data_IF_219888516269
#
_entry.id   IF_219888516269
#
_cell.length_a   1.000
_cell.length_b   1.000
_cell.length_c   1.000
_cell.angle_alpha   90.00
_cell.angle_beta   90.00
_cell.angle_gamma   90.00
#
_symmetry.space_group_name_H-M   'P 1'
#
loop_
_entity.id
_entity.type
_entity.pdbx_description
1 polymer ?
#
# COMPACT_ATOMS: atom_id res chain seq x y z
N UNK A 1 6.89 0.87 -29.65
CA UNK A 1 5.29 0.29 -28.80
C UNK A 1 5.45 -0.26 -27.32
N UNK A 2 6.51 -1.07 -26.94
CA UNK A 2 6.38 -2.39 -25.96
C UNK A 2 6.58 -1.44 -24.53
N UNK A 3 7.60 -0.48 -24.87
CA UNK A 3 8.38 0.69 -23.51
C UNK A 3 6.98 1.15 -23.00
N UNK A 4 6.22 2.23 -23.46
CA UNK A 4 5.12 3.14 -23.24
C UNK A 4 4.11 2.49 -22.35
N UNK A 5 3.54 1.33 -22.85
CA UNK A 5 2.42 0.44 -22.15
C UNK A 5 3.02 -0.48 -20.45
N UNK A 6 4.35 -0.28 -20.86
CA UNK A 6 4.97 -1.12 -19.93
C UNK A 6 4.62 0.20 -18.15
N UNK A 7 5.41 0.97 -18.47
CA UNK A 7 5.55 2.28 -17.81
C UNK A 7 4.02 2.80 -17.52
N UNK A 8 3.27 2.73 -18.00
CA UNK A 8 1.77 3.12 -18.01
C UNK A 8 1.78 1.94 -16.74
N UNK A 9 1.14 1.03 -17.04
CA UNK A 9 1.31 -0.15 -16.15
C UNK A 9 1.69 0.20 -14.81
N UNK A 10 2.87 0.19 -15.09
CA UNK A 10 3.99 0.42 -13.37
C UNK A 10 3.20 1.14 -12.85
N UNK A 11 3.43 2.35 -13.54
CA UNK A 11 2.74 3.85 -12.72
C UNK A 11 0.93 3.30 -12.33
N UNK A 12 0.12 2.81 -12.94
CA UNK A 12 -1.41 2.73 -12.53
C UNK A 12 -1.33 1.38 -11.38
N UNK A 13 -0.26 0.11 -11.38
CA UNK A 13 0.08 -0.72 -10.46
C UNK A 13 0.48 0.15 -8.96
N UNK A 14 1.28 0.95 -8.61
CA UNK A 14 2.07 1.56 -8.21
C UNK A 14 0.91 2.64 -7.48
N UNK A 15 0.48 3.36 -7.84
CA UNK A 15 -1.13 4.09 -7.90
C UNK A 15 -2.22 2.91 -6.87
N UNK A 16 -2.33 1.66 -7.49
CA UNK A 16 -3.51 0.50 -6.77
C UNK A 16 -2.71 0.55 -5.20
N UNK A 17 -1.10 0.45 -5.32
CA UNK A 17 -0.96 -0.38 -4.20
C UNK A 17 -1.01 0.43 -3.16
N UNK A 18 -0.65 2.48 -3.35
CA UNK A 18 -1.30 3.47 -2.57
C UNK A 18 -2.59 3.33 -1.70
N UNK A 19 -3.24 2.81 -3.11
CA UNK A 19 -4.63 2.91 -2.53
C UNK A 19 -5.08 1.40 -1.60
N UNK A 20 -4.25 0.36 -2.12
CA UNK A 20 -4.46 -0.84 -0.97
C UNK A 20 -4.10 0.15 0.46
N UNK A 21 -2.81 0.80 0.53
CA UNK A 21 -2.37 0.74 1.80
C UNK A 21 -3.21 1.82 2.88
N UNK A 22 -3.90 2.74 1.93
CA UNK A 22 -5.22 3.27 2.70
C UNK A 22 -6.14 2.45 3.06
N UNK A 23 -6.84 1.95 2.32
CA UNK A 23 -7.92 0.89 2.68
C UNK A 23 -7.28 0.00 3.93
N UNK A 24 -6.06 -0.71 3.86
CA UNK A 24 -5.83 -1.50 5.09
C UNK A 24 -5.66 -0.35 6.05
N UNK A 25 -5.02 0.22 6.11
CA UNK A 25 -5.10 1.19 7.19
C UNK A 25 -6.12 1.69 7.64
N UNK A 26 -7.17 2.04 7.09
CA UNK A 26 -8.55 2.06 7.80
C UNK A 26 -9.17 1.28 8.46
N UNK A 27 -8.62 0.00 7.87
CA UNK A 27 -9.40 -1.68 8.42
C UNK A 27 -8.56 -1.60 9.44
N UNK A 28 -7.19 -1.55 9.83
CA UNK A 28 -6.59 -1.14 10.33
C UNK A 28 -6.88 -0.72 11.90
N UNK A 29 -7.06 0.56 11.85
CA UNK A 29 -7.81 1.57 12.53
C UNK A 29 -9.02 1.38 13.14
N UNK A 30 -10.58 0.73 12.06
CA UNK A 30 -11.54 0.37 12.69
C UNK A 30 -11.52 -0.70 13.37
N UNK A 31 -10.70 -2.27 13.06
CA UNK A 31 -10.41 -3.13 13.83
C UNK A 31 -10.08 -2.63 15.60
N UNK A 32 -9.25 -1.78 15.72
CA UNK A 32 -8.49 -1.30 16.86
C UNK A 32 -9.55 -0.81 17.90
N UNK A 33 -10.84 0.30 17.25
CA UNK A 33 -11.95 0.83 17.76
C UNK A 33 -12.81 -0.27 18.21
N UNK A 34 -13.13 -1.34 17.30
CA UNK A 34 -13.77 -2.51 17.43
C UNK A 34 -13.63 -3.40 18.58
N UNK A 35 -12.73 -3.36 19.55
CA UNK A 35 -12.30 -3.88 20.75
C UNK A 35 -12.93 -5.20 20.56
N UNK A 36 -12.38 -6.12 19.70
CA UNK A 36 -12.55 -7.44 19.93
C UNK A 36 -11.96 -7.83 21.07
N UNK A 37 -12.49 -8.88 22.04
CA UNK A 37 -12.09 -9.45 23.12
C UNK A 37 -11.15 -10.91 23.01
N UNK A 38 -10.99 -11.29 21.65
CA UNK A 38 -9.67 -12.01 21.08
C UNK A 38 -9.19 -11.59 20.13
N UNK A 39 -8.88 -10.37 20.13
CA UNK A 39 -7.83 -9.93 19.41
C UNK A 39 -6.74 -8.82 20.17
N UNK A 40 -5.55 -9.52 20.06
CA UNK A 40 -4.44 -8.19 21.01
C UNK A 40 -4.38 -6.82 20.16
N UNK A 41 -4.21 -5.64 20.30
CA UNK A 41 -4.28 -5.00 19.76
C UNK A 41 -2.73 -4.42 19.41
N UNK A 42 -1.57 -5.00 20.14
CA UNK A 42 -0.54 -4.43 19.65
C UNK A 42 -0.17 -5.46 18.37
N UNK A 43 -0.51 -6.54 18.36
CA UNK A 43 -0.02 -7.19 17.30
C UNK A 43 -1.23 -6.98 15.69
N UNK A 44 -2.41 -6.39 16.56
CA UNK A 44 -3.62 -5.95 15.38
C UNK A 44 -2.53 -4.83 14.59
N UNK A 45 -2.00 -4.12 15.66
CA UNK A 45 -1.36 -2.84 14.90
C UNK A 45 -0.29 -2.70 14.38
N UNK A 46 0.78 -3.96 14.84
CA UNK A 46 2.12 -4.16 14.51
C UNK A 46 2.26 -5.12 12.69
N UNK A 47 1.08 -5.68 12.33
CA UNK A 47 0.77 -6.82 11.36
C UNK A 47 0.68 -6.09 10.50
N UNK A 48 -0.30 -4.96 10.82
CA UNK A 48 -1.07 -4.16 10.07
C UNK A 48 -0.81 -2.90 9.48
N UNK A 49 0.11 -2.51 10.76
CA UNK A 49 1.19 -1.02 10.26
C UNK A 49 2.27 -1.44 9.46
N UNK A 50 2.87 -3.13 9.69
CA UNK A 50 3.84 -3.39 9.24
C UNK A 50 3.21 -3.68 7.20
N UNK A 51 2.10 -4.12 7.13
CA UNK A 51 1.86 -4.39 5.95
C UNK A 51 1.25 -3.14 5.11
N UNK A 52 0.71 -1.60 6.05
CA UNK A 52 0.41 -0.52 4.94
C UNK A 52 1.84 -0.07 5.08
N UNK A 53 3.08 0.00 5.80
CA UNK A 53 4.15 0.30 5.37
C UNK A 53 4.87 0.18 3.86
N UNK A 54 4.79 -1.92 3.90
CA UNK A 54 5.03 -1.85 2.29
C UNK A 54 4.39 -2.12 1.42
N UNK A 55 2.88 -2.10 1.40
CA UNK A 55 2.28 -1.57 0.90
C UNK A 55 2.66 0.05 0.20
N UNK A 56 2.79 0.49 0.75
CA UNK A 56 2.98 2.01 0.66
C UNK A 56 4.40 2.37 0.21
N UNK A 57 5.45 1.98 0.92
CA UNK A 57 6.58 1.85 -0.02
C UNK A 57 6.59 1.33 -1.14
N UNK A 58 6.30 -0.06 -1.76
CA UNK A 58 6.42 -0.70 -2.54
C UNK A 58 5.40 0.89 -3.92
N UNK A 59 4.34 1.03 -3.67
CA UNK A 59 3.57 1.87 -4.30
C UNK A 59 4.14 3.07 -4.59
N UNK A 60 4.88 3.69 -3.93
CA UNK A 60 5.69 4.69 -4.08
C UNK A 60 6.95 4.68 -4.98
N UNK A 61 7.56 3.43 -4.52
CA UNK A 61 8.74 3.15 -5.29
C UNK A 61 8.35 2.93 -6.79
N UNK A 62 7.08 2.12 -7.34
CA UNK A 62 7.02 1.82 -8.87
C UNK A 62 6.50 2.27 -9.04
N UNK A 63 5.93 3.45 -8.34
CA UNK A 63 5.28 5.07 -8.89
C UNK A 63 6.68 5.56 -9.39
N UNK A 64 7.73 6.07 -8.75
CA UNK A 64 8.51 6.83 -8.97
C UNK A 64 9.35 6.10 -10.08
N UNK A 65 9.59 4.82 -10.06
CA UNK A 65 10.64 4.07 -11.07
C UNK A 65 9.63 4.53 -12.19
N UNK A 66 8.49 4.01 -12.60
CA UNK A 66 8.05 4.61 -13.84
C UNK A 66 7.88 6.29 -14.21
N UNK A 67 8.28 7.21 -13.46
CA UNK A 67 8.50 8.80 -13.81
C UNK A 67 9.98 8.87 -14.06
N UNK A 68 10.78 7.81 -13.32
CA UNK A 68 12.31 8.30 -13.70
C UNK A 68 12.72 7.96 -14.73
N UNK A 69 11.73 7.13 -15.79
CA UNK A 69 12.26 6.30 -16.74
C UNK A 69 11.55 7.49 -18.13
N UNK A 70 10.97 8.33 -18.00
CA UNK A 70 10.63 9.54 -18.65
C UNK A 70 11.14 10.97 -19.20
N UNK A 71 12.59 10.92 -18.15
CA UNK A 71 13.49 11.41 -18.04
C UNK A 71 15.04 11.35 -18.79
#
# INVERSE_FOLDING_TARGET
>A
MKKESKETILSETGKFLIDIAKLVFGGVILAGIMKYENINPWLLFSIGGSVVLICFLSGLVLTALSKRKEV
#
